data_IF_931864392509
#
_entry.id   IF_931864392509
#
_cell.length_a   1.000
_cell.length_b   1.000
_cell.length_c   1.000
_cell.angle_alpha   90.00
_cell.angle_beta   90.00
_cell.angle_gamma   90.00
#
_symmetry.space_group_name_H-M   'P 1'
#
loop_
_entity.id
_entity.type
_entity.pdbx_description
1 polymer ?
#
# COMPACT_ATOMS: atom_id res chain seq x y z
N UNK A 1 -16.89 -38.94 9.22
CA UNK A 1 -17.64 -38.05 10.42
C UNK A 1 -16.62 -37.67 11.01
N UNK A 2 -16.07 -36.98 11.84
CA UNK A 2 -15.37 -36.26 12.60
C UNK A 2 -15.31 -36.56 14.08
N UNK A 3 -15.05 -37.65 14.69
CA UNK A 3 -15.33 -37.67 16.26
C UNK A 3 -15.36 -36.43 16.99
N UNK A 4 -16.43 -36.39 17.02
CA UNK A 4 -16.60 -35.47 18.43
C UNK A 4 -15.36 -35.17 19.40
N UNK A 5 -15.47 -34.31 20.21
CA UNK A 5 -15.07 -34.45 21.68
C UNK A 5 -15.77 -35.09 22.48
N UNK A 6 -15.24 -36.25 23.10
CA UNK A 6 -16.00 -37.17 24.36
C UNK A 6 -15.39 -36.82 25.20
N UNK A 7 -14.76 -36.31 25.63
CA UNK A 7 -14.42 -35.74 27.15
C UNK A 7 -15.53 -34.86 27.87
N UNK A 8 -16.17 -34.54 28.56
CA UNK A 8 -16.99 -33.94 28.77
C UNK A 8 -16.23 -32.60 30.05
N UNK A 9 -15.01 -32.93 30.61
CA UNK A 9 -13.88 -32.09 30.72
C UNK A 9 -13.48 -31.02 30.15
N UNK A 10 -13.02 -31.08 28.74
CA UNK A 10 -13.17 -30.82 27.55
C UNK A 10 -13.90 -29.97 26.95
N UNK A 11 -14.91 -29.42 27.08
CA UNK A 11 -16.07 -28.79 27.12
C UNK A 11 -15.91 -27.46 27.42
N UNK A 12 -16.38 -26.87 27.22
CA UNK A 12 -16.15 -24.99 27.80
C UNK A 12 -14.65 -24.43 28.59
N UNK A 13 -13.91 -25.55 27.98
CA UNK A 13 -12.28 -24.55 28.30
C UNK A 13 -11.71 -23.86 27.81
N UNK A 14 -11.69 -22.41 28.62
CA UNK A 14 -11.49 -21.21 27.74
C UNK A 14 -10.04 -21.52 27.32
N UNK A 15 -9.75 -21.91 26.12
CA UNK A 15 -8.18 -21.92 25.73
C UNK A 15 -7.90 -20.64 25.05
N UNK A 16 -6.75 -19.74 25.97
CA UNK A 16 -6.54 -18.78 25.62
C UNK A 16 -5.16 -18.76 24.79
N UNK A 17 -5.13 -18.25 23.52
CA UNK A 17 -4.23 -18.60 22.67
C UNK A 17 -2.79 -17.49 22.91
N UNK A 18 -1.31 -17.98 23.04
CA UNK A 18 -0.34 -17.39 23.29
C UNK A 18 -0.34 -16.65 22.29
N UNK A 19 0.79 -15.63 22.70
CA UNK A 19 0.84 -14.20 21.57
C UNK A 19 2.05 -14.43 20.61
N UNK A 20 2.10 -15.64 20.52
CA UNK A 20 3.15 -16.41 19.34
C UNK A 20 1.86 -16.81 18.06
N UNK A 21 0.39 -17.01 18.47
CA UNK A 21 -0.34 -17.41 17.39
C UNK A 21 -0.68 -16.03 16.43
N UNK A 22 0.20 -16.09 15.21
CA UNK A 22 0.05 -15.06 13.94
C UNK A 22 -1.63 -14.63 14.16
N UNK A 23 -2.08 -12.88 14.17
CA UNK A 23 -3.11 -12.64 14.21
C UNK A 23 -3.85 -13.00 15.61
N UNK A 24 -3.79 -13.53 16.54
CA UNK A 24 -4.53 -13.78 17.32
C UNK A 24 -4.39 -11.94 18.60
N UNK A 25 -5.85 -11.75 18.98
CA UNK A 25 -5.76 -10.64 19.96
C UNK A 25 -4.16 -10.43 20.48
N UNK A 26 -3.89 -11.29 21.79
CA UNK A 26 -2.44 -11.18 22.26
C UNK A 26 -1.21 -10.66 21.37
N UNK A 27 -1.46 -11.11 20.11
CA UNK A 27 -0.55 -10.98 18.90
C UNK A 27 -0.21 -9.87 18.59
N UNK A 28 -1.67 -8.96 18.06
CA UNK A 28 -2.13 -8.19 17.35
C UNK A 28 -1.18 -7.02 18.82
N UNK A 29 -1.78 -7.06 20.36
CA UNK A 29 -1.26 -6.36 21.37
C UNK A 29 -0.34 -6.11 21.27
N UNK A 30 0.72 -7.49 21.09
CA UNK A 30 1.92 -7.31 21.31
C UNK A 30 2.56 -6.53 20.30
N UNK A 31 2.55 -6.54 19.10
CA UNK A 31 2.66 -5.88 17.53
C UNK A 31 2.74 -4.29 17.74
N UNK A 32 1.34 -3.86 18.25
CA UNK A 32 1.13 -2.75 18.82
C UNK A 32 1.54 -2.45 19.52
N UNK A 33 2.50 -2.94 21.05
CA UNK A 33 3.06 -2.29 22.10
C UNK A 33 4.77 -1.97 21.45
N UNK A 34 5.23 -3.07 20.74
CA UNK A 34 6.60 -2.73 19.90
C UNK A 34 6.72 -1.85 18.80
N UNK A 35 5.72 -1.92 18.12
CA UNK A 35 5.43 -0.37 17.64
C UNK A 35 5.66 1.06 18.00
N UNK A 36 4.88 0.75 19.38
CA UNK A 36 4.72 2.25 20.36
C UNK A 36 6.23 2.32 20.88
N UNK A 37 6.80 1.41 21.35
CA UNK A 37 8.38 1.14 21.89
C UNK A 37 8.82 1.96 20.95
N UNK A 38 9.15 1.74 19.34
CA UNK A 38 9.78 2.36 19.04
C UNK A 38 9.20 3.67 18.63
N UNK A 39 8.17 4.09 18.02
CA UNK A 39 7.47 5.45 18.28
C UNK A 39 8.24 6.37 19.57
N UNK A 40 8.33 5.67 20.76
CA UNK A 40 8.59 6.42 22.20
C UNK A 40 10.23 6.77 22.16
N UNK A 41 10.84 5.97 21.41
CA UNK A 41 12.46 5.96 21.49
C UNK A 41 12.73 6.57 20.29
N UNK A 42 12.12 6.64 18.90
CA UNK A 42 12.77 7.12 18.14
C UNK A 42 11.68 8.22 17.30
N UNK A 43 11.04 8.48 17.78
CA UNK A 43 9.53 9.67 17.42
C UNK A 43 8.93 9.11 16.71
N UNK A 44 7.92 9.92 16.07
CA UNK A 44 6.64 9.53 15.28
C UNK A 44 7.09 9.06 13.49
N UNK A 45 6.53 8.09 13.29
CA UNK A 45 6.97 7.91 11.92
C UNK A 45 7.02 8.61 10.79
N UNK A 46 7.78 8.63 9.62
CA UNK A 46 8.02 10.11 8.49
C UNK A 46 7.21 8.82 6.86
N UNK A 47 7.23 8.36 6.92
CA UNK A 47 6.65 7.60 5.58
C UNK A 47 5.97 6.39 5.85
N UNK A 48 4.70 5.64 5.20
CA UNK A 48 4.02 4.79 5.30
C UNK A 48 4.11 4.39 4.12
N UNK A 49 4.43 2.84 4.26
CA UNK A 49 4.30 2.39 2.29
C UNK A 49 3.83 1.18 2.80
N UNK A 50 2.91 0.79 1.17
CA UNK A 50 2.24 -0.38 1.13
C UNK A 50 2.47 -0.90 0.21
N UNK A 51 2.97 -2.23 0.16
CA UNK A 51 3.48 -3.09 -0.56
C UNK A 51 2.33 -4.14 -1.01
N UNK A 52 1.33 -4.04 -2.08
CA UNK A 52 0.38 -5.00 -2.76
C UNK A 52 1.23 -6.08 -3.63
N UNK A 53 0.46 -7.30 -3.36
CA UNK A 53 0.56 -8.30 -4.63
C UNK A 53 -0.17 -8.12 -5.36
N UNK A 54 0.66 -8.07 -6.74
CA UNK A 54 0.21 -8.22 -7.70
C UNK A 54 -0.13 -10.03 -8.45
N UNK A 55 -1.38 -10.22 -8.97
CA UNK A 55 -1.62 -11.13 -9.42
C UNK A 55 -1.30 -12.01 -10.47
N UNK A 56 -1.12 -10.48 -11.12
CA UNK A 56 -0.27 -10.54 -12.54
C UNK A 56 1.10 -10.56 -12.65
N UNK A 57 1.67 -10.27 -11.76
CA UNK A 57 2.91 -11.02 -11.93
C UNK A 57 3.68 -11.61 -12.83
N UNK A 58 4.48 -11.69 -13.63
CA UNK A 58 5.33 -12.72 -14.36
C UNK A 58 5.74 -13.82 -13.72
N UNK A 59 6.18 -13.78 -12.75
CA UNK A 59 6.59 -15.38 -11.66
C UNK A 59 5.56 -15.85 -11.09
N UNK A 60 4.18 -15.17 -11.16
CA UNK A 60 2.66 -16.15 -10.89
C UNK A 60 2.69 -16.73 -11.73
N UNK A 61 2.29 -15.35 -13.16
CA UNK A 61 1.67 -16.19 -14.54
C UNK A 61 2.14 -17.47 -14.97
N UNK A 62 3.57 -17.57 -14.89
CA UNK A 62 4.35 -18.64 -15.65
C UNK A 62 4.36 -19.73 -15.46
N UNK A 63 4.18 -19.83 -13.82
CA UNK A 63 3.98 -20.71 -12.88
C UNK A 63 2.80 -21.11 -12.60
N UNK A 64 1.80 -20.60 -13.38
CA UNK A 64 0.26 -20.79 -13.18
C UNK A 64 -0.10 -22.16 -14.04
N UNK A 65 -1.19 -23.11 -13.97
CA UNK A 65 -1.74 -23.59 -15.33
C UNK A 65 -2.92 -22.66 -16.03
N UNK A 66 -3.55 -23.47 -17.12
CA UNK A 66 -4.31 -22.19 -17.73
C UNK A 66 -5.28 -22.09 -17.17
N UNK A 67 -5.77 -23.26 -16.52
CA UNK A 67 -7.40 -23.48 -15.34
C UNK A 67 -7.31 -23.05 -14.15
N UNK A 68 -6.19 -22.92 -13.60
CA UNK A 68 -5.53 -22.52 -12.27
C UNK A 68 -6.29 -20.83 -12.01
N UNK A 69 -7.10 -20.74 -11.47
CA UNK A 69 -7.27 -19.47 -10.88
C UNK A 69 -5.93 -19.21 -9.45
N UNK A 70 -5.40 -17.79 -9.58
CA UNK A 70 -3.94 -17.38 -8.37
C UNK A 70 -4.24 -17.17 -7.33
N UNK A 71 -5.85 -17.47 -6.83
CA UNK A 71 -6.08 -17.29 -5.23
C UNK A 71 -6.22 -18.52 -4.81
N UNK A 72 -6.23 -19.33 -5.57
CA UNK A 72 -6.54 -20.89 -5.37
C UNK A 72 -4.70 -21.55 -5.15
N UNK A 73 -3.86 -20.61 -5.21
CA UNK A 73 -2.31 -21.01 -5.47
C UNK A 73 -1.60 -20.05 -4.61
N UNK A 74 -1.88 -20.55 -3.39
CA UNK A 74 -1.17 -19.89 -2.37
C UNK A 74 0.17 -19.68 -2.01
N UNK A 75 0.66 -20.54 -2.14
CA UNK A 75 1.95 -21.27 -1.94
C UNK A 75 2.77 -20.79 -2.69
N UNK A 76 2.07 -20.43 -4.11
CA UNK A 76 3.03 -19.43 -4.95
C UNK A 76 3.10 -17.85 -4.84
N UNK A 77 1.63 -17.44 -4.88
CA UNK A 77 1.46 -16.03 -4.54
C UNK A 77 2.43 -15.84 -3.35
N UNK A 78 2.23 -16.32 -2.02
CA UNK A 78 2.96 -16.22 -0.89
C UNK A 78 4.63 -15.96 -1.62
N UNK A 79 5.61 -17.01 -2.05
CA UNK A 79 6.72 -17.33 -2.64
C UNK A 79 7.20 -16.07 -2.97
N UNK A 80 6.37 -15.81 -4.59
CA UNK A 80 6.47 -14.67 -5.09
C UNK A 80 6.67 -13.06 -3.79
N UNK A 81 5.59 -12.94 -3.43
CA UNK A 81 5.50 -12.17 -2.71
C UNK A 81 6.63 -11.40 -1.59
N UNK A 82 6.77 -12.80 -0.75
CA UNK A 82 7.55 -12.69 0.06
C UNK A 82 9.25 -12.27 -0.37
N UNK A 83 9.66 -12.67 -1.33
CA UNK A 83 10.66 -12.28 -2.79
C UNK A 83 10.88 -11.60 -2.86
N UNK A 84 9.78 -10.32 -3.58
CA UNK A 84 9.95 -9.17 -3.53
C UNK A 84 9.72 -8.34 -2.02
N UNK A 85 9.07 -8.65 -1.84
CA UNK A 85 9.02 -7.98 -0.24
C UNK A 85 10.61 -8.19 0.35
N UNK A 86 11.20 -8.86 0.12
CA UNK A 86 13.13 -8.94 0.41
C UNK A 86 13.56 -7.97 -0.48
N UNK A 87 13.45 -7.99 -1.84
CA UNK A 87 13.90 -7.18 -2.53
C UNK A 87 13.30 -5.38 -2.21
N UNK A 88 12.04 -5.26 -1.39
CA UNK A 88 11.64 -3.99 -1.36
C UNK A 88 12.46 -3.22 -0.04
N UNK A 89 12.70 -4.58 0.88
CA UNK A 89 13.29 -3.93 1.89
C UNK A 89 14.57 -3.80 2.20
N UNK A 90 15.62 -4.72 0.47
CA UNK A 90 17.08 -4.23 0.72
C UNK A 90 16.88 -2.84 -0.06
N UNK A 91 16.18 -2.41 -1.49
CA UNK A 91 15.98 -1.07 -1.69
C UNK A 91 15.69 -0.06 -0.22
N UNK A 92 14.80 -0.10 0.35
CA UNK A 92 14.93 0.81 1.80
C UNK A 92 15.56 1.13 2.28
N UNK A 93 16.08 0.05 2.94
CA UNK A 93 17.39 -0.30 3.71
C UNK A 93 18.50 -0.30 3.95
N UNK A 94 19.42 -0.49 2.90
CA UNK A 94 20.41 -0.74 2.47
C UNK A 94 21.13 0.02 1.77
N UNK A 95 20.00 0.01 0.10
CA UNK A 95 20.10 1.41 -0.59
C UNK A 95 19.90 2.90 -0.35
N UNK A 96 18.95 2.49 0.82
CA UNK A 96 18.12 3.75 1.34
C UNK A 96 17.61 5.03 0.58
N UNK A 97 16.91 4.52 -0.32
CA UNK A 97 16.41 5.14 -1.69
C UNK A 97 15.22 6.11 -0.89
N UNK A 98 15.19 6.23 0.45
CA UNK A 98 13.98 7.45 1.17
C UNK A 98 15.12 8.12 2.43
N UNK A 99 16.59 7.77 1.95
CA UNK A 99 17.43 8.46 3.37
C UNK A 99 17.76 6.94 4.15
N UNK A 100 18.54 7.06 5.51
CA UNK A 100 18.97 6.19 6.18
C UNK A 100 17.65 6.05 7.24
N UNK A 101 16.99 4.33 7.94
CA UNK A 101 15.74 4.09 8.16
C UNK A 101 16.52 3.98 9.76
N UNK A 102 16.28 5.00 10.67
CA UNK A 102 16.13 4.56 11.94
C UNK A 102 16.11 3.36 13.34
N UNK A 103 14.49 3.64 12.26
CA UNK A 103 13.59 2.19 12.66
C UNK A 103 12.56 2.45 12.07
N UNK A 104 12.04 1.21 12.17
CA UNK A 104 11.07 0.44 11.68
C UNK A 104 10.12 -0.57 12.28
N UNK A 105 8.84 -0.51 11.58
CA UNK A 105 7.71 -1.96 11.70
C UNK A 105 7.64 -1.92 10.53
N UNK A 106 6.38 -3.02 10.36
CA UNK A 106 5.57 -3.45 9.38
C UNK A 106 4.86 -4.66 9.77
N UNK A 107 3.74 -4.64 8.98
CA UNK A 107 2.64 -6.41 9.28
C UNK A 107 2.13 -6.33 7.84
N UNK A 108 2.61 -7.76 7.78
CA UNK A 108 1.97 -8.55 6.66
C UNK A 108 0.26 -8.94 6.90
N UNK A 109 -0.64 -8.48 5.78
CA UNK A 109 -1.76 -8.89 6.06
C UNK A 109 -2.32 -9.49 4.52
N UNK A 110 -3.39 -10.23 4.52
CA UNK A 110 -4.12 -10.98 3.40
C UNK A 110 -5.41 -10.28 3.20
N UNK A 111 -5.50 -9.86 2.03
CA UNK A 111 -6.34 -8.88 1.66
C UNK A 111 -7.59 -9.92 1.61
N UNK A 112 -9.12 -9.75 1.63
CA UNK A 112 -10.33 -10.68 1.42
C UNK A 112 -10.93 -11.11 0.19
N UNK A 113 -9.50 -11.43 -0.52
CA UNK A 113 -9.34 -12.42 -1.58
C UNK A 113 -7.64 -13.04 -1.36
N UNK A 114 -7.47 -13.15 -0.63
CA UNK A 114 -6.06 -13.60 0.39
C UNK A 114 -4.94 -13.56 -0.71
N UNK A 115 -4.43 -12.45 -1.33
CA UNK A 115 -3.60 -11.88 -1.35
C UNK A 115 -3.11 -11.10 -0.38
N UNK A 116 -1.99 -11.22 -0.17
CA UNK A 116 -0.45 -10.49 0.49
C UNK A 116 -0.70 -9.06 0.19
N UNK A 117 -0.83 -7.97 1.29
CA UNK A 117 0.05 -7.17 1.44
C UNK A 117 0.94 -6.75 2.78
N UNK A 118 1.49 -5.91 2.44
CA UNK A 118 2.43 -5.18 3.67
C UNK A 118 2.46 -3.66 3.78
N UNK A 119 2.19 -3.15 4.91
CA UNK A 119 2.48 -1.98 5.77
C UNK A 119 3.57 -2.27 6.36
N UNK A 120 4.37 -0.71 6.09
CA UNK A 120 5.35 -0.34 6.74
C UNK A 120 5.40 1.11 7.41
N UNK A 121 5.49 1.18 8.62
CA UNK A 121 6.32 2.26 8.93
C UNK A 121 7.83 2.33 9.19
N UNK A 122 7.96 3.71 8.68
CA UNK A 122 9.87 4.04 8.58
C UNK A 122 9.74 5.36 9.38
N UNK A 123 10.97 5.24 10.52
CA UNK A 123 11.35 6.23 11.20
C UNK A 123 12.88 6.96 10.75
N UNK A 124 13.15 7.63 9.50
CA UNK A 124 14.22 7.85 9.26
C UNK A 124 15.07 9.02 10.42
N UNK A 125 16.51 8.54 9.92
CA UNK A 125 17.30 9.05 11.18
C UNK A 125 17.26 10.59 10.90
N UNK A 126 17.69 11.91 12.11
CA UNK A 126 17.20 13.16 12.06
C UNK A 126 17.69 13.66 10.12
N UNK A 127 18.83 13.74 9.96
CA UNK A 127 19.31 14.10 8.92
C UNK A 127 18.90 14.02 7.21
N UNK A 128 17.63 12.61 7.12
CA UNK A 128 17.14 12.17 6.35
C UNK A 128 15.25 12.71 6.92
N UNK A 129 15.20 13.35 7.53
CA UNK A 129 13.76 13.53 7.88
C UNK A 129 12.91 15.02 6.89
N UNK A 130 11.91 14.88 6.76
CA UNK A 130 10.91 15.85 5.60
C UNK A 130 10.20 17.00 6.67
N UNK A 131 11.29 18.19 6.48
CA UNK A 131 10.50 19.56 7.06
C UNK A 131 9.60 20.09 6.10
N UNK A 132 9.96 20.54 4.94
CA UNK A 132 9.49 20.91 3.78
C UNK A 132 8.71 20.23 2.94
N UNK A 133 7.38 21.48 2.33
CA UNK A 133 6.98 20.61 1.01
C UNK A 133 8.21 20.04 -0.26
N UNK A 134 9.10 20.77 -0.41
CA UNK A 134 9.97 20.10 -1.77
C UNK A 134 10.24 19.27 -1.46
N UNK A 135 11.06 18.44 0.38
CA UNK A 135 11.50 17.50 0.52
C UNK A 135 10.31 16.16 0.49
N UNK A 136 9.19 16.49 0.56
CA UNK A 136 7.68 15.63 0.39
C UNK A 136 7.69 14.85 -1.29
N UNK A 137 8.42 16.28 -2.17
CA UNK A 137 8.03 16.66 -3.85
C UNK A 137 9.24 15.61 -4.30
N UNK A 138 10.07 15.12 -3.86
CA UNK A 138 11.08 14.45 -4.10
C UNK A 138 10.92 12.89 -3.83
N UNK A 139 10.18 12.32 -3.24
CA UNK A 139 9.33 11.40 -2.36
C UNK A 139 7.82 10.97 -3.28
N UNK A 140 7.12 11.98 -3.42
CA UNK A 140 5.95 11.98 -3.56
C UNK A 140 5.49 12.45 -4.81
N UNK A 141 5.00 11.95 -5.94
CA UNK A 141 4.63 12.68 -7.20
C UNK A 141 3.30 12.41 -7.69
N UNK A 142 2.01 13.55 -7.57
CA UNK A 142 0.88 13.03 -7.83
C UNK A 142 0.96 13.55 -9.58
N UNK A 143 1.69 13.48 -10.23
CA UNK A 143 1.73 13.67 -11.90
C UNK A 143 2.26 12.87 -12.46
N UNK A 144 1.77 13.01 -13.75
CA UNK A 144 2.16 11.68 -14.97
C UNK A 144 3.57 11.57 -15.14
N UNK A 145 4.06 11.01 -15.62
CA UNK A 145 5.68 10.55 -16.22
C UNK A 145 5.79 10.93 -17.07
N UNK A 146 6.70 11.82 -17.72
CA UNK A 146 7.12 11.74 -19.19
C UNK A 146 7.36 10.88 -19.77
N UNK A 147 6.22 10.43 -20.69
CA UNK A 147 6.65 8.85 -21.79
C UNK A 147 7.10 8.66 -22.47
N UNK A 148 8.08 9.71 -22.86
CA UNK A 148 9.05 10.19 -23.91
C UNK A 148 10.84 9.66 -23.17
N UNK A 149 10.60 10.54 -21.69
CA UNK A 149 11.71 9.86 -20.98
C UNK A 149 11.60 8.42 -20.55
N UNK A 150 10.61 8.00 -20.11
CA UNK A 150 10.74 6.79 -19.58
C UNK A 150 9.14 6.24 -19.59
N UNK A 151 9.26 5.28 -20.77
CA UNK A 151 7.89 4.79 -21.24
C UNK A 151 7.48 4.23 -20.79
N UNK A 152 8.56 3.01 -19.96
CA UNK A 152 8.11 2.20 -19.27
C UNK A 152 7.50 2.67 -17.18
N UNK A 153 8.59 3.39 -17.19
CA UNK A 153 7.48 3.79 -16.09
C UNK A 153 5.95 4.28 -16.55
N UNK A 154 5.81 5.01 -17.15
CA UNK A 154 4.69 5.86 -17.72
C UNK A 154 3.70 4.40 -18.07
N UNK A 155 4.18 3.80 -18.23
CA UNK A 155 3.21 2.54 -18.66
C UNK A 155 2.73 2.03 -17.71
N UNK A 156 3.26 2.06 -16.43
CA UNK A 156 3.18 1.51 -15.40
C UNK A 156 2.53 1.99 -14.43
N UNK A 157 2.84 3.44 -14.67
CA UNK A 157 1.95 4.38 -13.56
C UNK A 157 0.95 4.76 -13.91
N UNK A 158 0.49 4.85 -15.49
CA UNK A 158 -0.81 4.99 -16.09
C UNK A 158 -1.73 3.82 -15.74
N UNK A 159 -1.11 2.39 -15.75
CA UNK A 159 -2.31 1.68 -15.15
C UNK A 159 -2.09 1.09 -13.98
N UNK A 160 -1.52 1.61 -12.55
CA UNK A 160 -1.50 1.19 -11.34
C UNK A 160 -1.67 2.58 -10.50
N UNK A 161 -1.13 3.82 -10.83
CA UNK A 161 -1.31 4.97 -10.17
C UNK A 161 -2.35 6.19 -10.70
N UNK A 162 -3.54 5.53 -11.41
CA UNK A 162 -4.29 6.61 -11.55
C UNK A 162 -5.88 5.77 -11.34
N UNK A 163 -6.43 7.08 -10.30
CA UNK A 163 -7.75 6.69 -9.57
C UNK A 163 -8.55 6.36 -11.22
N UNK A 164 -9.33 5.29 -11.73
CA UNK A 164 -10.41 4.77 -12.63
C UNK A 164 -11.53 6.23 -12.57
N UNK A 165 -11.75 6.41 -14.15
CA UNK A 165 -12.92 7.47 -13.87
C UNK A 165 -14.32 6.79 -12.94
N UNK A 166 -14.46 7.93 -12.59
CA UNK A 166 -15.76 7.84 -11.61
C UNK A 166 -16.51 9.24 -11.61
N UNK A 167 -17.26 9.24 -11.02
CA UNK A 167 -18.49 11.05 -10.56
C UNK A 167 -19.43 11.15 -12.03
N UNK A 168 -19.10 12.13 -12.75
CA UNK A 168 -19.84 12.07 -13.80
C UNK A 168 -19.53 11.37 -14.81
N UNK A 169 -18.18 10.77 -15.09
CA UNK A 169 -17.40 9.98 -15.85
C UNK A 169 -17.83 8.59 -15.81
N UNK A 170 -17.98 8.15 -14.60
CA UNK A 170 -18.95 6.60 -14.27
C UNK A 170 -19.27 6.91 -12.64
N UNK A 171 -20.47 6.86 -12.89
CA UNK A 171 -21.43 6.84 -11.50
C UNK A 171 -21.53 5.41 -10.98
N UNK A 172 -21.42 4.65 -11.74
CA UNK A 172 -21.35 2.76 -11.04
C UNK A 172 -20.12 2.39 -10.85
N UNK A 173 -19.05 3.73 -10.63
CA UNK A 173 -17.58 3.25 -9.91
C UNK A 173 -17.84 2.71 -8.82
N UNK A 174 -17.15 1.38 -8.05
CA UNK A 174 -17.39 1.10 -6.69
C UNK A 174 -16.57 2.11 -5.79
N UNK A 175 -16.09 3.35 -6.24
CA UNK A 175 -15.75 4.54 -4.86
C UNK A 175 -16.78 5.45 -4.99
N UNK A 176 -17.87 5.12 -5.78
CA UNK A 176 -18.83 5.98 -5.26
C UNK A 176 -19.76 5.53 -4.11
N UNK A 177 -20.25 7.02 -3.60
CA UNK A 177 -20.99 6.69 -2.49
C UNK A 177 -21.68 8.18 -2.57
N UNK A 178 -23.26 7.83 -2.31
CA UNK A 178 -24.10 9.00 -2.35
C UNK A 178 -23.97 10.37 -3.16
N UNK A 179 -23.61 9.82 -4.53
CA UNK A 179 -23.39 10.75 -6.13
C UNK A 179 -22.20 11.05 -6.51
N UNK A 180 -21.01 11.24 -4.71
CA UNK A 180 -19.84 11.77 -4.74
C UNK A 180 -19.29 10.53 -4.74
N UNK A 181 -17.53 11.00 -5.03
CA UNK A 181 -16.42 10.03 -5.16
C UNK A 181 -16.54 9.77 -3.69
N UNK A 182 -16.47 8.35 -2.76
CA UNK A 182 -15.33 8.74 -1.35
C UNK A 182 -14.22 9.34 -1.05
N UNK A 183 -13.44 9.26 -2.00
CA UNK A 183 -11.80 9.91 -2.40
C UNK A 183 -11.68 11.09 -2.59
N UNK A 184 -12.93 11.76 -2.88
CA UNK A 184 -12.85 13.39 -3.39
C UNK A 184 -12.01 13.33 -5.06
N UNK A 185 -12.01 12.71 -5.65
CA UNK A 185 -11.53 12.66 -7.43
C UNK A 185 -12.98 13.14 -8.38
N UNK A 186 -12.39 13.66 -8.72
CA UNK A 186 -10.73 14.50 -9.53
C UNK A 186 -10.33 15.40 -8.44
N UNK A 187 -9.11 15.45 -7.79
CA UNK A 187 -8.52 15.99 -6.43
C UNK A 187 -8.08 17.72 -8.04
N UNK A 188 -8.41 18.97 -6.69
CA UNK A 188 -8.47 20.06 -7.42
C UNK A 188 -6.64 19.67 -7.48
N UNK A 189 -6.43 21.06 -8.69
CA UNK A 189 -4.41 21.16 -9.28
C UNK A 189 -4.07 21.74 -8.21
N UNK A 190 -2.87 21.72 -8.14
CA UNK A 190 -2.31 22.98 -6.60
C UNK A 190 -0.97 22.99 -7.30
N UNK A 191 0.04 24.04 -7.22
CA UNK A 191 1.34 24.33 -8.02
C UNK A 191 2.24 23.89 -6.91
N UNK A 192 2.27 23.75 -5.54
CA UNK A 192 3.25 23.22 -4.36
C UNK A 192 2.58 22.02 -3.22
N UNK A 193 3.18 21.55 -2.85
CA UNK A 193 2.45 20.36 -1.34
C UNK A 193 2.62 21.58 -0.58
N UNK A 194 0.98 21.46 -0.17
CA UNK A 194 0.95 21.94 1.08
C UNK A 194 0.18 21.44 2.18
N UNK A 195 1.18 21.81 3.57
CA UNK A 195 1.01 21.02 4.66
C UNK A 195 -0.39 22.04 5.75
N UNK A 196 -1.16 20.93 6.13
CA UNK A 196 -2.44 21.84 6.93
C UNK A 196 -2.19 21.25 8.05
N UNK A 197 -2.16 21.74 8.99
CA UNK A 197 -1.58 21.34 10.64
C UNK A 197 -2.41 20.41 11.11
N UNK A 198 -3.56 19.52 10.29
CA UNK A 198 -3.89 18.43 11.27
C UNK A 198 -4.34 17.09 10.02
N UNK A 199 -4.50 17.71 8.57
CA UNK A 199 -5.11 16.82 7.58
C UNK A 199 -3.86 16.43 6.61
N UNK A 200 -4.29 15.38 6.08
CA UNK A 200 -3.74 14.81 4.67
C UNK A 200 -2.67 15.86 3.75
N UNK A 201 -1.55 15.54 3.78
CA UNK A 201 -1.16 17.12 2.46
C UNK A 201 -1.57 16.95 1.31
N UNK A 202 -1.93 18.24 0.81
CA UNK A 202 -2.54 18.29 -0.34
C UNK A 202 -1.29 18.67 -1.60
N UNK A 203 -0.91 16.88 -1.95
CA UNK A 203 0.27 16.88 -3.06
C UNK A 203 0.41 17.94 -3.93
N UNK A 204 1.59 18.08 -4.64
CA UNK A 204 1.72 19.20 -5.31
C UNK A 204 1.44 18.30 -6.90
N UNK A 205 0.60 18.90 -7.90
CA UNK A 205 -0.17 18.47 -9.11
C UNK A 205 -0.56 19.46 -9.79
N UNK A 206 0.50 20.39 -10.90
CA UNK A 206 0.47 20.88 -11.59
C UNK A 206 -0.41 20.39 -12.88
N UNK A 207 -1.31 21.55 -13.12
CA UNK A 207 -2.02 21.23 -14.55
C UNK A 207 -0.87 21.71 -15.70
N UNK A 208 -0.29 20.49 -16.29
CA UNK A 208 0.74 20.57 -17.33
C UNK A 208 0.37 20.39 -18.60
N UNK A 209 -1.52 20.16 -18.69
CA UNK A 209 -1.52 20.00 -19.91
C UNK A 209 -1.79 18.35 -20.65
N UNK A 210 -0.93 17.67 -19.82
CA UNK A 210 -0.75 16.13 -19.89
C UNK A 210 -2.25 15.29 -19.81
N UNK A 211 -2.74 14.68 -20.04
CA UNK A 211 -3.70 13.95 -20.24
C UNK A 211 -3.30 12.28 -20.70
N UNK A 212 -4.13 11.27 -20.47
CA UNK A 212 -4.12 9.75 -21.01
C UNK A 212 -5.60 9.34 -21.28
N UNK A 213 -5.89 8.61 -22.04
CA UNK A 213 -6.98 8.13 -22.19
C UNK A 213 -7.18 6.64 -21.10
N UNK A 214 -7.68 6.76 -20.32
CA UNK A 214 -7.82 5.25 -19.24
C UNK A 214 -9.33 4.55 -19.37
N UNK A 215 -9.74 3.76 -19.78
CA UNK A 215 -10.77 2.94 -20.40
C UNK A 215 -11.93 4.01 -20.82
N UNK A 216 -11.61 4.76 -21.81
CA UNK A 216 -12.74 5.60 -22.05
C UNK A 216 -12.51 6.86 -21.82
N UNK A 217 -12.08 7.32 -20.91
CA UNK A 217 -12.10 8.58 -20.15
C UNK A 217 -10.72 9.17 -20.14
N UNK A 218 -10.52 10.66 -20.54
CA UNK A 218 -9.81 11.28 -20.60
C UNK A 218 -8.99 11.62 -19.07
N UNK A 219 -8.11 11.19 -18.55
CA UNK A 219 -7.64 11.61 -17.07
C UNK A 219 -6.66 12.62 -17.23
N UNK A 220 -5.96 13.63 -16.20
CA UNK A 220 -5.58 14.22 -16.61
C UNK A 220 -4.47 14.04 -14.66
N UNK A 221 -3.29 14.72 -14.72
CA UNK A 221 -2.95 14.97 -13.16
C UNK A 221 -4.12 14.69 -12.09
N UNK A 222 -4.89 15.35 -11.86
CA UNK A 222 -6.22 15.48 -10.83
C UNK A 222 -6.56 13.71 -10.95
N UNK A 223 -6.37 12.89 -11.29
CA UNK A 223 -7.02 10.97 -11.38
C UNK A 223 -5.43 10.59 -10.58
N UNK A 224 -4.60 10.86 -10.45
CA UNK A 224 -2.90 10.61 -9.91
C UNK A 224 -3.08 9.85 -8.46
N UNK A 225 -2.99 8.68 -8.00
CA UNK A 225 -2.55 8.05 -6.57
C UNK A 225 -1.11 8.11 -6.19
N UNK A 226 -1.24 9.09 -5.34
CA UNK A 226 0.17 9.46 -4.88
C UNK A 226 0.56 8.52 -3.47
#
# INVERSE_FOLDING_TARGET
MASGESEASAIGKCVVLPATFIGGPRNMRRKYIDAMALVQKFGKPDLFLTLTCNPNWPEIRQHMMAHEETHNRADLVVRVFHAKLELFKNEILKKNIFGKVAAYTYVIEFQKRGLPHAHFLLILEHDFKMYEPKEYDEIVCAELPNEHSNPHLHKMFVKHMLHGACGNLNPKNVCMKNGTCKNSYPKEFCHETNQTNDAYPTYRRRNNGVSVIVRGAKLDNRWVVP
#
